data_IF_489574328140
#
_entry.id   IF_489574328140
#
_cell.length_a   1.000
_cell.length_b   1.000
_cell.length_c   1.000
_cell.angle_alpha   90.00
_cell.angle_beta   90.00
_cell.angle_gamma   90.00
#
_symmetry.space_group_name_H-M   'P 1'
#
loop_
_entity.id
_entity.type
_entity.pdbx_description
1 polymer ?
#
# COMPACT_ATOMS: atom_id res chain seq x y z
N UNK A 1 24.58 -96.36 -5.59
CA UNK A 1 24.92 -95.68 -6.67
C UNK A 1 23.73 -94.69 -6.48
N UNK A 2 23.99 -93.33 -6.07
CA UNK A 2 24.44 -92.31 -6.76
C UNK A 2 23.08 -91.30 -6.93
N UNK A 3 23.18 -89.78 -7.07
CA UNK A 3 22.29 -88.91 -7.30
C UNK A 3 20.83 -89.32 -7.64
N UNK A 4 19.98 -88.22 -6.83
CA UNK A 4 19.87 -86.60 -7.74
C UNK A 4 19.48 -85.97 -6.02
N UNK A 5 20.03 -85.40 -5.51
CA UNK A 5 19.30 -84.07 -5.38
C UNK A 5 19.32 -82.61 -6.04
N UNK A 6 18.22 -82.03 -6.25
CA UNK A 6 17.64 -80.61 -6.35
C UNK A 6 16.71 -80.94 -6.83
N UNK A 7 16.25 -79.44 -6.33
CA UNK A 7 15.15 -78.76 -6.80
C UNK A 7 13.74 -78.20 -6.08
N UNK A 8 13.57 -77.47 -5.03
CA UNK A 8 12.62 -76.84 -5.14
C UNK A 8 12.77 -75.70 -3.58
N UNK A 9 13.75 -74.95 -3.48
CA UNK A 9 13.82 -73.79 -2.42
C UNK A 9 13.85 -72.79 -3.44
N UNK A 10 12.84 -72.43 -4.25
CA UNK A 10 12.76 -71.53 -5.24
C UNK A 10 11.34 -71.39 -5.33
N UNK A 11 10.43 -70.86 -4.07
CA UNK A 11 9.47 -70.29 -4.44
C UNK A 11 8.81 -69.40 -3.21
N UNK A 12 9.77 -69.27 -1.87
CA UNK A 12 9.33 -68.63 -0.66
C UNK A 12 10.29 -67.00 -0.44
N UNK A 13 11.65 -66.99 -1.81
CA UNK A 13 12.34 -65.97 -1.92
C UNK A 13 11.41 -64.86 -2.85
N UNK A 14 10.74 -65.06 -3.45
CA UNK A 14 10.20 -63.75 -4.41
C UNK A 14 9.03 -63.44 -4.05
N UNK A 15 7.92 -63.97 -3.53
CA UNK A 15 6.93 -63.56 -2.78
C UNK A 15 7.26 -62.68 -1.65
N UNK A 16 8.35 -62.41 -0.84
CA UNK A 16 8.96 -61.83 0.45
C UNK A 16 9.38 -60.24 -0.34
N UNK A 17 10.23 -60.79 -1.24
CA UNK A 17 10.67 -59.46 -2.08
C UNK A 17 9.77 -58.60 -2.49
N UNK A 18 8.85 -59.33 -3.25
CA UNK A 18 7.75 -58.35 -3.75
C UNK A 18 7.20 -57.43 -2.84
N UNK A 19 6.59 -58.33 -1.35
CA UNK A 19 5.69 -57.38 -0.58
C UNK A 19 6.55 -56.50 0.17
N UNK A 20 7.97 -56.61 0.37
CA UNK A 20 8.80 -55.67 0.77
C UNK A 20 8.63 -54.15 -0.15
N UNK A 21 8.88 -54.56 -1.49
CA UNK A 21 9.06 -53.68 -2.31
C UNK A 21 7.65 -52.38 -2.35
N UNK A 22 6.61 -53.18 -2.59
CA UNK A 22 5.06 -52.98 -2.56
C UNK A 22 4.43 -52.36 -1.44
N UNK A 23 4.69 -52.40 0.40
CA UNK A 23 5.02 -51.65 1.00
C UNK A 23 5.98 -50.95 1.35
N UNK A 24 7.19 -50.46 0.85
CA UNK A 24 8.06 -48.96 0.50
C UNK A 24 7.29 -48.23 -0.26
N UNK A 25 7.05 -48.58 -1.69
CA UNK A 25 5.64 -47.79 -2.32
C UNK A 25 4.55 -47.14 -2.10
N UNK A 26 4.27 -47.70 -1.22
CA UNK A 26 2.82 -47.33 -0.29
C UNK A 26 3.36 -45.88 0.57
N UNK A 27 4.18 -46.82 1.69
CA UNK A 27 4.89 -45.38 2.70
C UNK A 27 5.20 -44.49 2.16
N UNK A 28 6.14 -44.04 0.90
CA UNK A 28 6.49 -43.03 0.14
C UNK A 28 5.18 -42.26 -1.12
N UNK A 29 3.98 -43.01 -1.31
CA UNK A 29 2.85 -42.29 -1.70
C UNK A 29 2.36 -41.50 -0.83
N UNK A 30 2.19 -42.55 0.30
CA UNK A 30 1.13 -41.64 1.76
C UNK A 30 1.95 -40.16 2.15
N UNK A 31 3.44 -40.60 2.55
CA UNK A 31 4.17 -39.18 2.72
C UNK A 31 4.14 -38.12 1.55
N UNK A 32 4.07 -38.42 0.17
CA UNK A 32 3.90 -37.61 -0.80
C UNK A 32 2.86 -37.12 -0.72
N UNK A 33 1.57 -37.87 -0.54
CA UNK A 33 0.55 -37.32 -0.29
C UNK A 33 0.54 -36.31 0.56
N UNK A 34 0.86 -36.61 2.14
CA UNK A 34 1.05 -36.28 3.23
C UNK A 34 1.81 -34.69 3.35
N UNK A 35 2.51 -34.53 2.95
CA UNK A 35 2.88 -33.61 1.92
C UNK A 35 2.64 -32.55 1.32
N UNK A 36 1.88 -32.87 0.36
CA UNK A 36 0.85 -32.33 -0.43
C UNK A 36 -0.25 -31.85 -0.06
N UNK A 37 -0.74 -32.64 1.24
CA UNK A 37 -1.76 -31.95 1.65
C UNK A 37 -1.84 -30.94 2.98
N UNK A 38 -0.05 -31.31 3.46
CA UNK A 38 0.64 -30.02 4.56
C UNK A 38 0.96 -28.72 3.83
N UNK A 39 1.48 -28.47 2.62
CA UNK A 39 1.57 -27.79 1.39
C UNK A 39 0.21 -26.96 0.55
N UNK A 40 -0.81 -27.57 0.68
CA UNK A 40 -1.93 -27.40 0.47
C UNK A 40 -2.95 -27.11 1.32
N UNK A 41 -2.50 -27.90 2.60
CA UNK A 41 -3.17 -26.51 3.84
C UNK A 41 -3.16 -25.97 4.78
N UNK A 42 -1.28 -25.61 4.24
CA UNK A 42 -0.65 -24.02 4.68
C UNK A 42 -0.85 -23.03 4.03
N UNK A 43 -1.22 -23.25 2.25
CA UNK A 43 -1.48 -22.38 1.46
C UNK A 43 -3.02 -21.76 1.81
N UNK A 44 -3.54 -22.83 2.02
CA UNK A 44 -5.25 -22.37 2.36
C UNK A 44 -5.45 -21.62 3.46
N UNK A 45 -4.53 -21.92 4.69
CA UNK A 45 -4.74 -20.80 5.51
C UNK A 45 -3.94 -19.42 5.74
N UNK A 46 -2.79 -19.76 4.80
CA UNK A 46 -1.72 -18.54 4.19
C UNK A 46 -3.13 -17.46 3.67
N UNK A 47 -4.05 -17.69 2.36
CA UNK A 47 -4.95 -17.78 1.63
C UNK A 47 -5.96 -16.67 2.53
N UNK A 48 -6.44 -17.87 3.22
CA UNK A 48 -7.65 -17.25 4.16
C UNK A 48 -6.93 -15.89 5.14
N UNK A 49 -6.07 -16.29 5.68
CA UNK A 49 -5.58 -15.24 6.30
C UNK A 49 -5.14 -13.82 5.69
N UNK A 50 -4.65 -13.84 4.64
CA UNK A 50 -4.54 -12.58 3.43
C UNK A 50 -5.74 -12.30 3.13
N UNK A 51 -6.52 -13.10 3.45
CA UNK A 51 -8.17 -12.35 2.74
C UNK A 51 -8.97 -11.87 4.00
N UNK A 52 -8.62 -12.29 5.38
CA UNK A 52 -9.53 -11.96 6.33
C UNK A 52 -8.36 -10.10 6.78
N UNK A 53 -7.22 -10.82 6.98
CA UNK A 53 -6.57 -9.25 6.68
C UNK A 53 -6.58 -8.28 5.88
N UNK A 54 -6.76 -8.55 4.72
CA UNK A 54 -7.24 -7.35 4.05
C UNK A 54 -8.55 -6.86 4.21
N UNK A 55 -9.45 -7.48 4.29
CA UNK A 55 -10.63 -7.48 5.06
C UNK A 55 -10.98 -6.50 5.68
N UNK A 56 -10.25 -6.60 7.02
CA UNK A 56 -10.31 -5.61 8.48
C UNK A 56 -9.78 -4.61 8.00
N UNK A 57 -8.90 -4.31 7.26
CA UNK A 57 -7.92 -3.10 6.75
C UNK A 57 -8.79 -2.14 5.55
N UNK A 58 -9.50 -2.65 5.12
CA UNK A 58 -10.72 -2.11 3.84
C UNK A 58 -11.41 -1.69 4.03
N UNK A 59 -11.86 -0.21 3.76
CA UNK A 59 -13.35 0.42 4.42
C UNK A 59 -13.63 0.59 3.12
N UNK A 60 -15.67 0.82 2.96
CA UNK A 60 -16.41 1.35 1.83
C UNK A 60 -16.21 2.89 1.90
N UNK A 61 -16.16 4.01 1.20
CA UNK A 61 -15.72 5.41 1.53
C UNK A 61 -17.45 5.69 0.42
N UNK A 62 -18.16 5.93 1.28
CA UNK A 62 -19.59 6.42 1.03
C UNK A 62 -20.26 7.57 0.22
N UNK A 63 -20.47 7.99 -0.80
CA UNK A 63 -21.25 9.47 -1.51
C UNK A 63 -22.81 9.58 -1.09
N UNK A 64 -23.45 9.87 -0.78
CA UNK A 64 -24.27 10.18 0.49
C UNK A 64 -25.44 10.76 -1.08
N UNK A 65 -24.73 11.59 -2.18
CA UNK A 65 -25.39 12.19 -3.09
C UNK A 65 -25.97 11.28 -4.34
N UNK A 66 -25.25 9.81 -4.37
CA UNK A 66 -25.71 9.37 -5.58
C UNK A 66 -25.51 7.43 -5.14
N UNK A 67 -25.73 7.32 -4.07
CA UNK A 67 -25.45 5.80 -3.40
C UNK A 67 -24.22 4.94 -4.14
N UNK A 68 -23.12 5.92 -4.87
CA UNK A 68 -21.90 5.38 -5.19
C UNK A 68 -20.67 5.31 -3.86
N UNK A 69 -19.94 4.66 -4.71
CA UNK A 69 -18.56 4.19 -3.23
C UNK A 69 -17.37 4.08 -4.12
N UNK A 70 -15.94 4.38 -3.49
CA UNK A 70 -15.22 3.84 -3.77
C UNK A 70 -14.84 2.78 -2.17
N UNK A 71 -13.26 2.98 -2.10
CA UNK A 71 -12.79 1.79 -1.26
C UNK A 71 -12.07 3.00 -0.62
N UNK A 72 -10.97 2.28 0.46
CA UNK A 72 -10.40 3.14 1.27
C UNK A 72 -9.30 2.39 2.18
N UNK A 73 -8.29 2.52 2.36
CA UNK A 73 -7.53 1.64 3.75
C UNK A 73 -7.16 2.02 5.00
N UNK A 74 -7.22 1.51 5.84
CA UNK A 74 -7.03 2.39 7.48
C UNK A 74 -5.54 2.50 7.97
N UNK A 75 -5.07 3.29 7.93
CA UNK A 75 -3.47 3.45 7.60
C UNK A 75 -3.11 4.12 9.23
N UNK A 76 -4.01 4.79 9.95
CA UNK A 76 -3.51 4.86 11.61
C UNK A 76 -4.63 4.99 11.90
N UNK A 77 -4.44 4.78 13.58
CA UNK A 77 -5.00 5.48 14.69
C UNK A 77 -4.59 6.22 15.62
N UNK A 78 -5.51 7.29 15.84
CA UNK A 78 -4.85 8.16 17.41
C UNK A 78 -6.10 8.07 17.91
N UNK A 79 -6.31 7.44 19.59
CA UNK A 79 -7.10 7.14 20.60
C UNK A 79 -8.46 6.63 19.70
N UNK A 80 -10.15 7.27 19.52
CA UNK A 80 -10.54 7.03 18.68
C UNK A 80 -11.17 7.54 17.23
N UNK A 81 -9.74 8.38 16.54
CA UNK A 81 -9.95 8.82 15.41
C UNK A 81 -9.32 7.97 14.77
N UNK A 82 -9.53 7.54 13.25
CA UNK A 82 -9.09 6.70 12.50
C UNK A 82 -8.80 7.55 11.12
N UNK A 83 -7.72 7.30 10.74
CA UNK A 83 -7.34 7.82 9.27
C UNK A 83 -7.32 6.86 8.22
N UNK A 84 -7.92 6.95 7.43
CA UNK A 84 -8.81 6.52 5.87
C UNK A 84 -7.99 7.20 4.88
N UNK A 85 -6.81 6.36 4.49
CA UNK A 85 -6.52 6.54 2.90
C UNK A 85 -7.22 6.22 1.61
N UNK A 86 -7.57 7.26 0.87
CA UNK A 86 -8.20 7.03 -0.65
C UNK A 86 -7.94 7.67 -1.63
N UNK A 87 -8.57 7.48 -2.91
CA UNK A 87 -8.06 8.14 -4.08
C UNK A 87 -8.66 9.99 -3.88
N UNK A 88 -7.85 10.93 -4.57
CA UNK A 88 -9.02 12.37 -4.13
C UNK A 88 -9.92 12.27 -5.27
N UNK A 89 -9.99 11.28 -6.29
CA UNK A 89 -10.82 11.26 -6.94
C UNK A 89 -12.55 10.31 -6.62
N UNK A 90 -12.36 9.42 -5.52
CA UNK A 90 -13.34 8.99 -4.93
C UNK A 90 -13.82 10.38 -4.53
N UNK A 91 -13.33 11.32 -3.46
CA UNK A 91 -13.87 12.08 -2.62
C UNK A 91 -13.90 13.77 -3.75
N UNK A 92 -13.98 13.72 -4.68
CA UNK A 92 -13.83 15.05 -5.78
C UNK A 92 -14.83 15.95 -5.25
N UNK A 93 -16.76 15.35 -4.86
CA UNK A 93 -17.48 16.20 -4.51
C UNK A 93 -17.42 16.97 -3.17
N UNK A 94 -18.74 17.98 -3.11
CA UNK A 94 -18.64 18.72 -2.39
C UNK A 94 -19.59 17.86 -1.23
N UNK A 95 -19.24 17.81 0.05
CA UNK A 95 -20.41 17.57 1.21
C UNK A 95 -19.79 16.22 2.10
N UNK A 96 -20.62 15.35 3.25
CA UNK A 96 -19.96 14.95 3.93
C UNK A 96 -19.83 13.16 3.59
N UNK A 97 -18.78 12.69 3.82
CA UNK A 97 -18.54 11.67 3.56
C UNK A 97 -19.06 9.97 4.47
N UNK A 98 -19.27 9.20 4.34
CA UNK A 98 -19.37 7.94 5.21
C UNK A 98 -18.45 7.20 5.16
N UNK A 99 -17.95 6.59 5.92
CA UNK A 99 -16.60 5.87 6.36
C UNK A 99 -17.70 3.91 6.73
N UNK A 100 -17.67 2.97 6.01
CA UNK A 100 -18.30 1.90 6.26
C UNK A 100 -17.29 0.90 6.07
N UNK A 101 -16.46 0.13 7.40
CA UNK A 101 -15.84 -0.88 7.60
C UNK A 101 -16.66 -2.14 7.43
N UNK A 102 -15.45 -3.34 7.97
CA UNK A 102 -16.00 -4.59 7.51
C UNK A 102 -17.38 -4.86 8.39
N UNK A 103 -17.27 -4.54 9.40
CA UNK A 103 -18.78 -4.49 10.03
C UNK A 103 -20.01 -4.13 9.68
N UNK A 104 -20.21 -3.48 8.66
CA UNK A 104 -20.73 -2.38 8.51
C UNK A 104 -21.36 -1.34 9.27
N UNK A 105 -21.07 -1.11 10.34
CA UNK A 105 -21.32 0.78 10.86
C UNK A 105 -20.79 1.38 10.15
N UNK A 106 -21.72 2.66 10.24
CA UNK A 106 -21.10 3.91 9.21
C UNK A 106 -21.31 4.80 10.04
N UNK A 107 -19.86 5.84 9.85
CA UNK A 107 -19.42 6.86 10.63
C UNK A 107 -19.34 7.89 9.58
N UNK A 108 -19.70 8.99 9.92
CA UNK A 108 -19.40 10.39 9.16
C UNK A 108 -17.95 10.46 9.48
N UNK A 109 -17.61 10.98 8.09
CA UNK A 109 -15.79 11.61 8.02
C UNK A 109 -15.91 12.58 7.37
N UNK A 110 -14.90 13.28 7.76
CA UNK A 110 -14.28 14.63 7.70
C UNK A 110 -12.97 14.47 6.54
N UNK A 111 -13.05 15.33 5.35
CA UNK A 111 -12.04 15.34 4.72
C UNK A 111 -10.74 16.06 5.06
N UNK A 112 -10.02 15.33 5.89
CA UNK A 112 -8.21 15.56 5.97
C UNK A 112 -7.39 16.92 4.91
N UNK A 113 -7.23 15.37 4.02
CA UNK A 113 -6.47 16.14 2.93
C UNK A 113 -7.02 15.32 1.69
N UNK A 114 -6.39 16.07 0.38
CA UNK A 114 -6.62 15.62 -1.21
C UNK A 114 -5.91 16.67 -1.83
N UNK A 115 -6.11 15.85 -2.91
CA UNK A 115 -4.35 16.54 -4.29
C UNK A 115 -3.96 17.16 -4.46
N UNK A 116 -4.37 18.16 -4.12
CA UNK A 116 -3.65 19.28 -4.03
C UNK A 116 -2.21 19.37 -2.95
N UNK A 117 -2.96 18.69 -1.34
CA UNK A 117 -2.04 18.40 -0.16
C UNK A 117 -0.70 17.37 -0.78
N UNK A 118 -1.42 16.04 -1.52
CA UNK A 118 -0.33 15.64 -2.02
C UNK A 118 0.26 15.99 -3.61
N UNK A 119 0.65 17.35 -3.67
CA UNK A 119 1.31 17.53 -5.25
C UNK A 119 0.50 17.48 -6.31
N UNK A 120 -0.78 16.92 -5.85
CA UNK A 120 -1.36 16.86 -7.15
C UNK A 120 -1.72 15.11 -7.58
N UNK A 121 -1.47 14.00 -6.55
CA UNK A 121 -1.32 12.66 -6.56
C UNK A 121 -2.86 12.56 -6.18
N UNK A 122 -3.54 11.31 -6.71
CA UNK A 122 -4.63 11.16 -6.85
C UNK A 122 -5.00 10.39 -5.19
N UNK A 123 -5.11 11.14 -4.54
CA UNK A 123 -4.65 10.46 -3.06
C UNK A 123 -5.33 11.62 -2.38
N UNK A 124 -6.21 10.80 -0.77
CA UNK A 124 -6.85 11.57 -0.01
C UNK A 124 -7.04 11.32 1.08
N UNK A 125 -7.41 11.96 2.00
CA UNK A 125 -7.36 11.16 3.67
C UNK A 125 -8.92 12.24 4.18
N UNK A 126 -9.25 10.43 5.08
CA UNK A 126 -10.64 10.96 5.52
C UNK A 126 -10.49 10.08 6.91
N UNK A 127 -11.27 11.04 7.80
CA UNK A 127 -11.06 10.71 9.56
C UNK A 127 -12.66 10.88 9.80
N UNK A 128 -12.24 9.32 10.80
CA UNK A 128 -14.09 9.39 11.20
C UNK A 128 -13.53 8.80 12.52
N UNK A 129 -14.39 9.08 13.66
CA UNK A 129 -14.54 8.47 14.90
C UNK A 129 -15.11 7.46 15.42
N UNK A 130 -14.34 6.60 16.15
CA UNK A 130 -14.84 5.62 16.63
C UNK A 130 -14.08 4.88 17.78
N UNK A 131 -15.66 3.89 18.92
CA UNK A 131 -14.65 3.50 19.84
C UNK A 131 -14.64 1.93 19.95
N UNK A 132 -14.70 1.36 18.42
CA UNK A 132 -14.57 -0.02 18.01
C UNK A 132 -13.09 -0.15 17.85
N UNK A 133 -12.49 -0.89 17.86
CA UNK A 133 -10.93 -1.17 17.45
C UNK A 133 -11.01 -2.53 15.82
N UNK A 134 -10.74 -1.48 15.20
CA UNK A 134 -10.20 -1.38 13.56
C UNK A 134 -9.18 -1.77 13.47
N UNK A 135 -7.96 -3.26 13.18
CA UNK A 135 -7.14 -3.09 12.74
C UNK A 135 -6.35 -1.93 11.55
N UNK A 136 -5.24 -1.37 11.81
CA UNK A 136 -4.47 -0.48 10.76
C UNK A 136 -3.54 -1.70 10.00
N UNK A 137 -3.36 -0.99 8.69
CA UNK A 137 -2.72 -1.62 7.46
C UNK A 137 -1.29 -1.20 8.00
N UNK A 138 -0.55 -2.53 7.42
CA UNK A 138 0.99 -2.50 7.71
C UNK A 138 1.43 -2.18 6.21
N UNK A 139 2.22 -0.81 6.01
CA UNK A 139 2.33 -0.63 4.90
C UNK A 139 4.03 -0.87 4.52
N UNK A 140 4.31 -0.70 3.32
CA UNK A 140 5.71 -1.53 2.57
C UNK A 140 6.02 -0.89 1.84
N UNK A 141 7.75 -0.62 1.44
CA UNK A 141 7.84 0.24 0.14
C UNK A 141 8.12 -1.37 -0.59
N UNK A 142 7.36 -0.51 -2.27
CA UNK A 142 7.14 -1.38 -3.32
C UNK A 142 8.73 -1.51 -3.66
N UNK A 143 9.97 -0.51 -3.90
CA UNK A 143 10.93 -0.57 -4.50
C UNK A 143 11.46 -1.99 -3.94
N UNK A 144 11.18 -3.07 -3.26
CA UNK A 144 11.88 -4.18 -2.94
C UNK A 144 10.90 -5.30 -3.68
N UNK A 145 10.18 -4.85 -4.66
CA UNK A 145 9.32 -5.70 -5.61
C UNK A 145 9.87 -5.66 -6.75
N UNK A 146 9.38 -6.92 -8.01
CA UNK A 146 9.87 -6.80 -9.20
C UNK A 146 8.82 -7.23 -10.45
N UNK A 147 8.82 -6.83 -11.42
CA UNK A 147 8.04 -7.60 -12.46
C UNK A 147 7.76 -8.91 -12.64
N UNK A 148 6.63 -9.42 -12.69
CA UNK A 148 6.08 -10.64 -12.01
C UNK A 148 5.76 -11.25 -10.68
N UNK A 149 6.59 -10.45 -9.56
CA UNK A 149 5.82 -10.18 -8.33
C UNK A 149 4.55 -10.36 -8.06
N UNK A 150 4.10 -11.06 -7.20
CA UNK A 150 2.66 -11.85 -7.18
C UNK A 150 1.82 -10.51 -6.06
N UNK A 151 1.19 -9.96 -6.64
CA UNK A 151 0.25 -8.78 -5.73
C UNK A 151 -1.25 -8.81 -5.59
N UNK A 152 -2.05 -8.24 -4.61
CA UNK A 152 -3.54 -8.38 -4.72
C UNK A 152 -3.73 -7.21 -4.17
N UNK A 153 -5.01 -6.74 -5.59
CA UNK A 153 -5.67 -6.18 -5.12
C UNK A 153 -6.85 -5.87 -4.17
N UNK A 154 -7.13 -5.09 -3.32
CA UNK A 154 -8.35 -5.53 -2.55
C UNK A 154 -9.44 -4.18 -2.39
N UNK A 155 -10.54 -4.32 -2.40
CA UNK A 155 -11.61 -3.49 -2.35
C UNK A 155 -13.08 -3.81 -2.39
N UNK A 156 -13.89 -2.86 -2.73
CA UNK A 156 -15.47 -3.22 -2.64
C UNK A 156 -15.93 -2.53 -4.02
N UNK A 157 -15.87 -3.78 -5.36
CA UNK A 157 -16.27 -3.74 -6.15
C UNK A 157 -18.01 -2.11 -6.65
N UNK A 158 -18.28 -2.18 -7.22
CA UNK A 158 -19.37 -0.68 -7.38
C UNK A 158 -20.05 -1.48 -8.81
N UNK A 159 -21.03 -2.46 -8.57
CA UNK A 159 -20.92 -3.33 -10.00
C UNK A 159 -22.45 -3.73 -9.89
N UNK A 160 -23.96 -2.64 -9.66
CA UNK A 160 -25.23 -2.86 -9.42
C UNK A 160 -26.09 -3.66 -9.76
N UNK A 161 -25.87 -4.38 -11.19
CA UNK A 161 -26.67 -5.45 -11.21
C UNK A 161 -25.82 -6.74 -11.47
N UNK A 162 -24.63 -6.83 -10.19
CA UNK A 162 -24.06 -8.21 -10.06
C UNK A 162 -24.04 -8.37 -8.45
N UNK A 163 -24.74 -9.99 -8.44
CA UNK A 163 -24.51 -10.71 -7.14
C UNK A 163 -23.00 -10.12 -6.41
N UNK A 164 -21.92 -9.77 -7.19
CA UNK A 164 -20.68 -9.41 -5.88
C UNK A 164 -21.13 -8.02 -5.71
N UNK A 165 -22.24 -7.51 -6.52
CA UNK A 165 -21.96 -5.94 -5.88
C UNK A 165 -21.83 -5.00 -3.88
N UNK A 166 -20.58 -4.59 -3.58
CA UNK A 166 -20.71 -3.96 -2.19
C UNK A 166 -20.13 -5.34 -1.72
N UNK A 167 -19.69 -6.23 -2.30
CA UNK A 167 -19.06 -7.48 -1.38
C UNK A 167 -17.80 -7.59 -1.57
N UNK A 168 -16.88 -7.55 -0.53
CA UNK A 168 -15.16 -7.65 -0.07
C UNK A 168 -14.40 -8.07 -1.47
N UNK A 169 -13.47 -7.88 -2.11
CA UNK A 169 -13.17 -8.54 -3.14
C UNK A 169 -11.85 -8.44 -3.11
N UNK A 170 -11.42 -9.39 -2.91
CA UNK A 170 -9.66 -9.51 -3.40
C UNK A 170 -9.41 -10.54 -4.65
N UNK A 171 -8.74 -9.54 -5.64
CA UNK A 171 -8.33 -10.40 -6.67
C UNK A 171 -7.21 -10.13 -7.06
N UNK A 172 -6.45 -11.52 -7.10
CA UNK A 172 -4.97 -11.76 -7.85
C UNK A 172 -4.37 -10.95 -9.31
N UNK A 173 -3.17 -10.84 -9.06
CA UNK A 173 -2.18 -10.73 -9.95
C UNK A 173 -0.79 -10.59 -9.75
N UNK A 174 -0.64 -10.26 -10.64
CA UNK A 174 1.45 -9.79 -10.54
C UNK A 174 1.73 -8.52 -10.70
N UNK A 175 2.79 -7.46 -10.48
CA UNK A 175 3.43 -6.71 -11.09
C UNK A 175 3.81 -6.92 -12.28
N UNK A 176 3.03 -5.58 -13.24
CA UNK A 176 3.13 -6.26 -14.52
C UNK A 176 4.11 -5.18 -15.40
N UNK A 177 4.55 -4.01 -15.32
CA UNK A 177 5.59 -2.75 -15.71
C UNK A 177 5.78 -2.01 -13.93
N UNK A 178 6.74 -1.81 -14.16
CA UNK A 178 7.90 -0.43 -13.31
C UNK A 178 8.58 -0.10 -14.00
N UNK A 179 8.55 -0.15 -15.24
CA UNK A 179 9.34 1.10 -15.82
C UNK A 179 9.53 2.69 -16.20
N UNK A 180 7.97 3.57 -15.84
CA UNK A 180 8.33 4.43 -15.73
C UNK A 180 9.52 5.38 -14.85
N UNK A 181 9.68 6.15 -16.09
CA UNK A 181 10.90 6.91 -15.28
C UNK A 181 10.31 8.45 -14.46
N UNK A 182 9.37 8.63 -15.15
CA UNK A 182 8.52 9.77 -13.99
C UNK A 182 6.63 8.87 -14.27
N UNK A 183 6.31 9.36 -12.73
CA UNK A 183 4.63 8.68 -13.11
C UNK A 183 3.10 9.78 -13.77
N UNK A 184 2.77 8.66 -14.26
CA UNK A 184 1.27 9.11 -14.73
C UNK A 184 1.15 10.28 -13.93
N UNK A 185 0.13 11.35 -14.44
CA UNK A 185 -0.76 12.18 -14.36
C UNK A 185 -1.60 11.99 -12.74
N UNK A 186 -1.66 11.95 -12.00
CA UNK A 186 -1.92 11.68 -10.45
C UNK A 186 -1.44 10.38 -9.79
N UNK A 187 0.09 10.60 -9.99
CA UNK A 187 0.81 10.00 -8.87
C UNK A 187 1.26 8.12 -9.68
N UNK A 188 0.74 7.87 -10.47
CA UNK A 188 0.51 6.40 -10.88
C UNK A 188 1.67 5.87 -11.74
N UNK A 189 2.18 4.91 -10.51
CA UNK A 189 3.87 4.64 -11.33
C UNK A 189 3.71 2.99 -11.65
N UNK A 190 3.06 1.86 -10.75
CA UNK A 190 3.19 1.07 -10.68
C UNK A 190 1.92 0.17 -11.88
N UNK A 191 2.62 -0.29 -12.88
CA UNK A 191 1.27 -1.22 -13.14
C UNK A 191 1.26 -2.71 -12.73
N UNK A 192 -0.22 -3.36 -12.84
CA UNK A 192 -0.28 -4.28 -12.70
C UNK A 192 -1.18 -5.25 -13.50
N UNK A 193 -1.23 -6.65 -13.37
CA UNK A 193 -2.21 -7.34 -13.94
C UNK A 193 -3.34 -7.47 -13.47
N UNK A 194 -3.87 -7.28 -12.16
CA UNK A 194 -5.07 -7.07 -12.04
C UNK A 194 -5.88 -6.29 -11.98
N UNK A 195 -7.34 -6.92 -12.42
CA UNK A 195 -8.46 -6.42 -13.06
C UNK A 195 -9.28 -5.70 -11.95
N UNK A 196 -8.90 -4.51 -12.03
CA UNK A 196 -9.40 -3.18 -10.68
C UNK A 196 -11.35 -2.75 -10.92
N UNK A 197 -12.20 -3.15 -10.29
CA UNK A 197 -13.60 -2.87 -10.98
C UNK A 197 -13.65 -1.64 -9.85
N UNK A 198 -14.59 -0.80 -10.83
CA UNK A 198 -14.82 0.39 -10.73
C UNK A 198 -15.57 0.12 -9.17
N UNK A 199 -15.45 1.26 -8.22
CA UNK A 199 -15.44 1.01 -6.76
C UNK A 199 -14.33 0.88 -5.77
N UNK A 200 -12.94 -0.02 -6.50
CA UNK A 200 -12.03 -0.55 -5.66
C UNK A 200 -10.99 0.51 -5.47
N UNK A 201 -11.59 1.58 -6.22
CA UNK A 201 -10.33 2.62 -6.21
C UNK A 201 -9.91 3.30 -5.03
N UNK A 202 -8.72 3.39 -4.64
CA UNK A 202 -8.58 3.98 -2.79
C UNK A 202 -8.29 3.01 -2.18
N UNK A 203 -8.63 1.65 -2.79
CA UNK A 203 -8.23 0.01 -1.73
C UNK A 203 -6.45 -0.04 -1.90
N UNK A 204 -6.33 -0.90 -1.26
CA UNK A 204 -4.69 -1.44 -1.52
C UNK A 204 -4.64 -2.99 -2.62
N UNK A 205 -2.95 -2.30 -3.13
CA UNK A 205 -2.60 -3.05 -3.60
C UNK A 205 -1.74 -3.59 -2.63
N UNK A 206 -1.69 -5.52 -2.23
CA UNK A 206 -1.17 -6.01 -1.16
C UNK A 206 -0.01 -6.84 -1.25
N UNK A 207 1.08 -7.11 -0.94
CA UNK A 207 1.90 -7.99 -1.38
C UNK A 207 1.47 -9.30 -0.83
N UNK A 208 2.27 -10.73 -0.40
CA UNK A 208 1.39 -11.98 -0.10
C UNK A 208 1.83 -12.03 1.53
N UNK A 209 2.06 -10.70 1.97
CA UNK A 209 3.09 -10.86 3.47
C UNK A 209 1.05 -10.16 3.89
N UNK A 210 0.56 -9.21 3.46
CA UNK A 210 -0.66 -8.89 3.59
C UNK A 210 0.00 -7.07 4.08
N UNK A 211 0.79 -6.37 3.63
CA UNK A 211 1.29 -5.26 3.74
C UNK A 211 0.82 -4.41 2.57
N UNK A 212 0.71 -3.79 2.67
CA UNK A 212 0.53 -2.34 1.39
C UNK A 212 1.16 -1.96 0.89
N UNK A 213 1.62 -2.36 -0.59
CA UNK A 213 2.22 -1.48 -1.42
C UNK A 213 2.24 -0.36 -2.62
N UNK A 214 0.66 -0.21 -2.52
CA UNK A 214 0.22 0.84 -2.64
C UNK A 214 -1.00 0.61 -2.82
N UNK A 215 -1.86 1.92 -3.80
CA UNK A 215 -2.94 2.47 -4.05
C UNK A 215 -3.32 2.32 -5.12
N UNK A 216 -4.81 1.45 -5.05
CA UNK A 216 -5.65 0.88 -6.14
C UNK A 216 -5.85 2.30 -7.00
N UNK A 217 -5.91 2.65 -8.18
CA UNK A 217 -6.85 3.81 -8.76
C UNK A 217 -7.11 3.89 -10.30
N UNK A 218 -6.31 3.83 -11.07
CA UNK A 218 -6.89 3.79 -12.89
C UNK A 218 -7.19 2.09 -13.25
N UNK A 219 -8.29 2.32 -13.63
CA UNK A 219 -8.42 1.12 -14.16
C UNK A 219 -8.39 1.17 -16.15
N UNK A 220 -7.95 -0.37 -16.43
CA UNK A 220 -8.03 -0.50 -17.80
C UNK A 220 -8.63 0.29 -18.94
N UNK A 221 -8.09 0.70 -19.83
CA UNK A 221 -8.63 1.45 -20.83
C UNK A 221 -8.68 0.66 -21.67
N UNK A 222 -10.17 0.24 -22.10
CA UNK A 222 -10.80 -0.62 -23.03
C UNK A 222 -10.40 -0.64 -23.87
N UNK A 223 -10.26 0.31 -24.96
CA UNK A 223 -10.24 0.91 -26.19
C UNK A 223 -9.11 1.17 -26.86
N UNK A 224 -7.91 0.36 -26.58
CA UNK A 224 -6.74 0.45 -27.56
C UNK A 224 -5.74 2.01 -27.70
N UNK A 225 -6.38 3.35 -27.33
CA UNK A 225 -6.11 4.50 -26.88
C UNK A 225 -4.98 4.36 -25.98
N UNK A 226 -4.14 5.54 -26.67
CA UNK A 226 -3.08 5.54 -25.35
C UNK A 226 -3.58 6.75 -24.59
N UNK A 227 -4.33 7.40 -23.39
CA UNK A 227 -4.67 8.44 -22.75
C UNK A 227 -3.70 8.98 -21.63
N UNK A 228 -2.57 7.98 -21.83
CA UNK A 228 -1.76 8.26 -20.35
C UNK A 228 -0.87 9.26 -20.69
N UNK A 229 -1.03 10.30 -19.93
CA UNK A 229 -0.26 11.24 -19.62
C UNK A 229 0.85 11.50 -18.21
N UNK A 230 1.89 11.94 -18.43
CA UNK A 230 2.71 12.67 -17.08
C UNK A 230 2.47 13.46 -16.36
N UNK A 231 3.00 13.82 -14.85
CA UNK A 231 2.23 14.65 -14.45
C UNK A 231 2.88 16.12 -14.96
N UNK A 232 3.88 15.84 -15.56
CA UNK A 232 4.36 17.42 -16.02
C UNK A 232 3.44 17.36 -17.14
N UNK A 233 2.30 16.65 -17.72
CA UNK A 233 1.19 16.76 -18.89
C UNK A 233 1.93 16.47 -20.29
N UNK A 234 3.09 16.09 -20.57
CA UNK A 234 3.84 15.54 -21.71
C UNK A 234 2.87 14.23 -21.97
N UNK A 235 2.63 13.87 -23.10
CA UNK A 235 1.85 12.59 -23.39
C UNK A 235 2.75 11.38 -23.44
N UNK A 236 2.65 10.08 -22.91
CA UNK A 236 3.28 8.86 -22.75
C UNK A 236 3.30 8.08 -23.95
N UNK A 237 4.86 8.25 -24.63
CA UNK A 237 4.64 7.31 -25.36
C UNK A 237 4.12 5.74 -25.32
N UNK A 238 3.40 5.07 -25.80
CA UNK A 238 2.68 3.64 -25.59
C UNK A 238 3.48 2.61 -26.31
N UNK A 239 4.40 3.01 -27.06
CA UNK A 239 4.83 1.93 -27.79
C UNK A 239 5.90 1.67 -27.09
N UNK A 240 6.26 2.18 -25.89
CA UNK A 240 7.54 1.65 -24.85
C UNK A 240 6.66 1.10 -23.95
N UNK A 241 5.40 0.87 -23.56
CA UNK A 241 4.99 -0.03 -22.90
C UNK A 241 4.93 -1.09 -22.75
N UNK A 242 4.89 -2.61 -22.05
CA UNK A 242 4.77 -3.67 -22.94
C UNK A 242 3.54 -3.85 -23.55
N UNK A 243 3.55 -4.76 -24.16
CA UNK A 243 2.99 -5.19 -25.57
C UNK A 243 1.84 -5.53 -24.72
N UNK A 244 1.17 -6.06 -23.76
CA UNK A 244 0.38 -6.42 -23.01
C UNK A 244 0.34 -4.98 -21.68
N UNK A 245 -0.52 -3.61 -22.33
CA UNK A 245 -0.59 -2.98 -20.93
C UNK A 245 -1.24 -3.24 -19.78
N UNK A 246 -0.70 -2.60 -18.81
CA UNK A 246 -0.96 -2.68 -17.55
C UNK A 246 -2.77 -2.91 -17.38
N UNK A 247 -3.11 -3.85 -16.77
CA UNK A 247 -4.48 -3.72 -16.44
C UNK A 247 -5.00 -2.63 -15.65
N UNK A 248 -4.07 -2.29 -14.34
CA UNK A 248 -4.45 -1.44 -13.72
C UNK A 248 -2.95 -0.73 -13.66
N UNK A 249 -3.16 0.93 -12.71
CA UNK A 249 -2.18 1.39 -12.54
C UNK A 249 -2.55 1.44 -11.09
N UNK A 250 -1.22 1.71 -10.22
CA UNK A 250 -1.29 2.24 -8.44
C UNK A 250 -0.28 2.75 -8.16
N UNK A 251 -0.54 3.66 -7.35
CA UNK A 251 -0.27 4.81 -6.60
C UNK A 251 0.93 4.40 -5.40
N UNK A 252 2.46 4.26 -6.33
CA UNK A 252 3.57 3.24 -4.52
C UNK A 252 3.04 3.94 -3.70
N UNK A 253 3.02 2.81 -2.39
CA UNK A 253 2.88 3.75 -1.08
C UNK A 253 3.53 4.78 -0.37
N UNK A 254 4.90 4.69 -0.74
CA UNK A 254 6.23 5.47 -0.13
C UNK A 254 5.47 6.97 -0.23
N UNK A 255 5.13 7.65 -1.86
CA UNK A 255 4.63 8.18 -2.27
C UNK A 255 3.61 8.93 -0.85
N UNK A 256 2.56 8.28 -0.59
CA UNK A 256 2.13 8.24 0.71
C UNK A 256 2.42 8.81 1.65
N UNK A 257 3.60 8.31 2.37
CA UNK A 257 4.48 8.73 3.30
C UNK A 257 4.82 9.54 3.27
N UNK A 258 5.69 10.11 2.04
CA UNK A 258 6.34 11.09 1.81
C UNK A 258 5.70 12.62 1.87
N UNK A 259 4.21 12.43 1.40
CA UNK A 259 3.77 13.50 1.04
C UNK A 259 2.61 13.36 2.52
N UNK A 260 2.35 12.93 3.09
CA UNK A 260 1.43 12.60 4.63
C UNK A 260 1.83 13.57 5.08
N UNK A 261 0.57 14.99 5.21
CA UNK A 261 0.15 15.70 6.57
C UNK A 261 1.39 15.06 7.75
N UNK A 262 2.22 15.88 8.47
CA UNK A 262 2.65 15.46 9.64
C UNK A 262 1.54 15.45 10.57
N UNK A 263 0.61 15.74 10.74
CA UNK A 263 -0.16 15.50 11.91
C UNK A 263 -0.41 14.01 11.74
N UNK A 264 0.22 13.48 11.07
CA UNK A 264 -0.18 11.67 10.43
C UNK A 264 1.56 10.76 11.00
N UNK A 265 1.33 10.16 11.66
CA UNK A 265 2.36 9.38 12.12
C UNK A 265 2.30 8.07 11.32
N UNK A 266 2.68 7.99 10.29
CA UNK A 266 2.54 7.11 9.09
C UNK A 266 3.93 6.48 8.77
N UNK A 267 4.06 5.30 9.06
CA UNK A 267 5.50 4.82 8.94
C UNK A 267 5.31 3.59 8.34
N UNK A 268 6.66 3.31 7.00
CA UNK A 268 7.04 1.90 6.57
C UNK A 268 7.67 0.59 7.31
N UNK A 269 6.87 -0.17 7.40
CA UNK A 269 7.72 -1.23 7.89
C UNK A 269 8.90 -1.44 7.23
N UNK A 270 10.42 -0.98 8.11
CA UNK A 270 11.60 -1.02 8.04
C UNK A 270 12.22 -1.78 8.48
N UNK A 271 12.04 -2.98 8.67
CA UNK A 271 12.95 -4.17 9.82
C UNK A 271 14.37 -4.04 10.01
N UNK A 272 14.83 -3.34 9.08
CA UNK A 272 16.54 -3.21 9.52
C UNK A 272 17.17 -1.76 8.88
N UNK A 273 16.90 -0.59 9.86
CA UNK A 273 17.12 0.71 8.83
C UNK A 273 18.73 0.58 8.61
N UNK A 274 19.50 1.41 7.89
CA UNK A 274 20.65 0.92 7.25
C UNK A 274 20.91 2.46 8.82
N UNK A 275 22.25 2.27 9.47
CA UNK A 275 22.43 3.24 10.53
C UNK A 275 22.27 4.96 9.98
N UNK A 276 22.58 5.17 8.38
CA UNK A 276 22.59 6.48 8.00
C UNK A 276 20.86 6.79 7.52
N UNK A 277 19.98 5.64 7.47
CA UNK A 277 18.32 6.01 7.42
C UNK A 277 18.30 7.73 7.50
N UNK A 278 18.26 7.57 9.12
CA UNK A 278 17.37 8.94 9.47
C UNK A 278 18.61 10.01 8.94
N UNK A 279 19.58 9.98 8.33
CA UNK A 279 20.00 11.18 8.23
C UNK A 279 19.54 11.42 6.46
N UNK A 280 19.60 10.65 5.42
CA UNK A 280 19.14 10.66 4.30
C UNK A 280 17.44 11.20 4.26
N UNK A 281 17.01 10.73 5.21
CA UNK A 281 15.60 11.09 5.77
C UNK A 281 15.32 12.57 6.20
N UNK A 282 16.25 12.88 7.54
CA UNK A 282 16.35 14.36 7.82
C UNK A 282 16.78 15.31 6.50
N UNK A 283 17.47 14.86 5.24
CA UNK A 283 17.73 15.87 4.29
C UNK A 283 16.72 15.99 3.68
N UNK A 284 15.87 14.60 2.91
CA UNK A 284 14.80 14.73 2.63
C UNK A 284 13.61 15.61 2.60
N UNK A 285 13.35 15.32 4.10
CA UNK A 285 12.10 15.98 4.73
C UNK A 285 12.53 17.56 4.54
N UNK A 286 13.99 17.95 5.05
CA UNK A 286 14.05 19.47 4.72
C UNK A 286 14.44 20.10 3.54
N UNK A 287 14.50 19.36 2.28
CA UNK A 287 14.53 19.53 1.02
C UNK A 287 13.48 20.30 1.01
N UNK A 288 12.40 19.30 1.17
CA UNK A 288 10.88 19.16 0.35
C UNK A 288 9.95 20.51 1.28
N UNK A 289 10.53 21.02 2.52
CA UNK A 289 10.30 22.20 3.50
C UNK A 289 10.75 23.19 2.52
N UNK A 290 12.14 23.23 2.02
CA UNK A 290 12.59 24.37 1.38
C UNK A 290 11.88 24.48 -0.34
N UNK A 291 11.46 23.74 -1.08
CA UNK A 291 10.81 23.81 -2.38
C UNK A 291 9.49 24.08 -2.26
N UNK A 292 8.59 23.77 -0.61
CA UNK A 292 7.22 24.10 -0.69
C UNK A 292 7.23 25.83 -0.27
N UNK A 293 8.56 26.44 0.28
CA UNK A 293 8.88 27.90 0.61
C UNK A 293 9.39 28.49 -0.33
N UNK A 294 9.60 27.92 -1.28
CA UNK A 294 10.17 28.39 -2.39
C UNK A 294 8.58 29.21 -3.78
N UNK A 295 7.44 28.27 -3.09
CA UNK A 295 6.59 28.51 -4.21
C UNK A 295 5.67 29.86 -3.60
N UNK A 296 5.24 30.40 -4.80
CA UNK A 296 4.34 31.61 -4.78
C UNK A 296 3.24 31.85 -3.81
N UNK A 297 2.51 30.97 -3.59
CA UNK A 297 1.40 30.71 -3.25
C UNK A 297 0.82 29.96 -1.74
N UNK A 298 1.70 30.26 -0.73
CA UNK A 298 1.89 30.12 0.55
C UNK A 298 0.70 30.27 1.47
N UNK A 299 -0.45 30.08 1.45
CA UNK A 299 -1.74 29.37 2.09
C UNK A 299 -1.00 29.36 3.60
N UNK A 300 -2.12 29.23 4.89
CA UNK A 300 -1.91 28.47 5.82
C UNK A 300 -1.62 27.02 5.93
N UNK A 301 -2.44 26.17 4.96
CA UNK A 301 -2.58 24.91 4.40
C UNK A 301 -0.99 24.52 4.05
N UNK A 302 -0.54 25.30 3.62
CA UNK A 302 1.31 25.22 2.86
C UNK A 302 2.18 25.51 3.95
N UNK A 303 2.05 26.36 4.97
CA UNK A 303 2.69 26.70 6.38
C UNK A 303 2.38 25.51 6.84
N UNK A 304 1.29 25.12 7.25
CA UNK A 304 1.12 23.41 8.19
C UNK A 304 2.17 22.70 7.42
N UNK A 305 2.41 22.66 6.30
CA UNK A 305 3.31 21.77 5.69
C UNK A 305 4.42 21.68 5.73
N UNK A 306 4.73 23.01 5.74
CA UNK A 306 6.41 23.87 5.90
C UNK A 306 6.73 23.45 7.52
N UNK A 307 6.06 23.38 8.57
CA UNK A 307 6.27 23.48 9.67
C UNK A 307 6.67 21.61 10.57
N UNK A 308 5.80 20.89 9.31
CA UNK A 308 5.37 19.66 9.61
C UNK A 308 6.95 18.94 8.84
N UNK A 309 7.38 19.25 7.87
CA UNK A 309 8.56 18.86 6.97
C UNK A 309 9.59 19.17 8.25
N UNK A 310 10.34 20.31 8.22
CA UNK A 310 10.92 20.42 9.82
C UNK A 310 10.89 20.20 10.99
N UNK A 311 9.88 19.87 11.46
CA UNK A 311 9.89 18.62 12.62
C UNK A 311 10.41 17.74 12.66
N UNK A 312 9.31 16.86 11.55
CA UNK A 312 9.95 15.59 10.80
C UNK A 312 11.89 15.74 10.54
N UNK A 313 12.59 16.45 9.90
CA UNK A 313 13.79 16.83 9.49
C UNK A 313 14.55 16.83 10.75
N UNK A 314 14.26 17.52 11.77
CA UNK A 314 14.65 17.74 13.30
C UNK A 314 14.46 16.50 13.96
N UNK A 315 13.42 15.52 13.58
CA UNK A 315 13.28 14.13 14.44
C UNK A 315 14.00 12.84 13.66
N UNK A 316 14.38 13.20 12.61
CA UNK A 316 15.09 12.10 11.87
C UNK A 316 16.38 12.74 11.97
N UNK A 317 17.22 13.84 12.24
CA UNK A 317 18.26 14.27 12.52
C UNK A 317 18.75 14.18 13.90
N UNK A 318 17.97 13.92 14.91
CA UNK A 318 18.00 13.19 16.06
C UNK A 318 17.97 11.83 16.53
N UNK A 319 17.29 11.44 15.58
CA UNK A 319 17.51 9.94 15.30
C UNK A 319 18.87 8.92 14.84
N UNK A 320 19.82 9.93 13.88
CA UNK A 320 21.11 9.23 13.94
C UNK A 320 21.63 8.96 14.47
N UNK A 321 22.15 7.42 14.85
CA UNK A 321 22.75 6.71 15.86
C UNK A 321 24.04 7.60 15.77
N UNK A 322 25.18 7.59 16.67
CA UNK A 322 26.62 7.66 17.25
C UNK A 322 27.56 7.00 16.38
N UNK A 323 26.27 6.03 16.46
CA UNK A 323 27.91 5.02 14.85
C UNK A 323 27.77 5.27 13.58
N UNK A 324 26.78 6.78 12.72
CA UNK A 324 26.85 6.58 11.80
C UNK A 324 27.99 7.59 11.36
N UNK A 325 28.28 7.75 10.66
CA UNK A 325 29.31 8.62 9.36
C UNK A 325 28.86 10.14 10.13
N UNK A 326 27.39 10.73 9.60
CA UNK A 326 26.79 11.48 9.51
C UNK A 326 26.42 12.06 11.39
N UNK A 327 26.44 10.96 12.23
CA UNK A 327 26.19 11.63 13.53
C UNK A 327 26.46 13.52 13.72
N UNK A 328 27.37 13.48 13.64
CA UNK A 328 28.01 15.45 14.12
C UNK A 328 27.46 15.98 13.17
N UNK A 329 27.54 15.58 11.54
CA UNK A 329 26.55 16.35 11.09
C UNK A 329 25.28 16.76 10.79
N UNK A 330 24.81 15.94 11.29
CA UNK A 330 23.34 15.59 12.04
C UNK A 330 23.58 16.67 12.82
N UNK A 331 23.54 16.28 13.96
CA UNK A 331 23.66 16.93 15.53
C UNK A 331 24.11 18.82 15.26
N UNK A 332 24.77 19.16 13.98
CA UNK A 332 25.15 20.25 13.93
C UNK A 332 24.32 20.96 13.04
N UNK A 333 22.80 20.35 12.30
CA UNK A 333 22.25 20.77 11.24
C UNK A 333 20.62 21.08 12.16
N UNK A 334 20.60 19.94 13.56
CA UNK A 334 19.40 20.42 14.61
C UNK A 334 18.96 21.70 14.50
N UNK A 335 20.34 22.72 15.20
CA UNK A 335 19.88 23.79 15.41
C UNK A 335 19.52 25.04 13.96
N UNK A 336 20.08 24.71 13.20
CA UNK A 336 18.92 25.70 11.60
C UNK A 336 18.23 24.84 11.93
N UNK A 337 17.74 23.67 11.47
CA UNK A 337 16.28 23.61 11.81
C UNK A 337 15.44 23.87 12.25
N UNK A 338 15.35 23.77 13.79
CA UNK A 338 15.03 24.41 14.58
C UNK A 338 14.49 26.43 14.95
N UNK A 339 15.43 26.87 13.84
CA UNK A 339 15.10 28.13 13.78
C UNK A 339 14.15 28.30 12.70
N UNK A 340 14.54 27.49 11.37
CA UNK A 340 13.71 27.41 10.21
C UNK A 340 12.12 27.13 10.36
N UNK A 341 12.27 26.64 11.46
CA UNK A 341 10.54 25.96 11.78
C UNK A 341 10.07 26.95 12.49
N UNK A 342 10.77 27.88 13.62
CA UNK A 342 10.12 29.08 14.38
C UNK A 342 9.73 29.86 13.60
N UNK A 343 10.44 30.37 12.23
CA UNK A 343 10.16 31.27 11.19
C UNK A 343 8.95 30.29 10.92
N UNK A 344 8.95 29.28 10.00
CA UNK A 344 7.77 28.65 9.90
C UNK A 344 6.29 28.50 10.77
N UNK A 345 6.43 28.51 11.64
CA UNK A 345 4.64 28.44 13.08
C UNK A 345 4.67 30.32 13.29
N UNK A 346 5.84 31.03 13.08
CA UNK A 346 5.49 32.44 13.02
C UNK A 346 4.31 33.16 11.68
N UNK A 347 5.11 32.18 10.96
CA UNK A 347 4.30 32.80 9.18
C UNK A 347 2.77 32.21 9.57
N UNK A 348 2.54 30.81 9.98
CA UNK A 348 1.31 30.12 10.04
C UNK A 348 0.39 30.54 10.73
N UNK A 349 0.97 31.36 12.17
CA UNK A 349 0.02 31.80 13.08
C UNK A 349 -0.36 33.42 12.87
N UNK A 350 0.32 34.27 11.30
CA UNK A 350 0.05 34.94 11.20
C UNK A 350 -1.15 35.00 10.54
N UNK A 351 -1.17 34.08 9.34
CA UNK A 351 -1.81 34.07 8.21
C UNK A 351 -2.98 33.79 8.79
N UNK A 352 -3.57 32.36 9.83
CA UNK A 352 -4.36 32.30 10.17
C UNK A 352 -5.43 33.12 11.21
N UNK A 353 -4.67 34.07 11.64
CA UNK A 353 -5.17 35.20 12.51
C UNK A 353 -6.03 36.47 11.19
N UNK A 354 -5.12 36.39 10.17
CA UNK A 354 -5.66 37.10 8.94
C UNK A 354 -6.93 36.45 8.17
N UNK A 355 -6.81 35.12 8.36
CA UNK A 355 -8.04 34.63 7.78
C UNK A 355 -9.24 34.88 8.88
N UNK A 356 -9.10 34.42 10.42
CA UNK A 356 -10.10 34.69 11.24
C UNK A 356 -10.28 36.42 11.30
N UNK A 357 -9.67 37.07 10.77
CA UNK A 357 -10.02 38.70 10.89
C UNK A 357 -11.08 38.56 9.40
N UNK A 358 -11.25 37.58 8.59
CA UNK A 358 -12.14 38.30 7.82
C UNK A 358 -13.53 37.85 7.66
N UNK A 359 -13.32 36.25 8.49
CA UNK A 359 -14.62 35.59 8.85
C UNK A 359 -15.32 36.20 9.55
#
# INVERSE_FOLDING_TARGET
MKQILFSAALCMGGLLIGLHNQTLAVSALAYVNSLKVLQESSSVTSKSQLHNRAKLITVKVLFPENGSWGSGILIQRQGSVYTVLTNAHVVRGEGSYTIEPHNGQKYNAQKLAVGSLFNGDDLALLQFESTQNYPIASLKAISGLQEGDKVFAVGYPYQPESENNGKFSLVPGQISFLGLEQPLMGGYKVGTSNDFLKGMSGGALLNPQGEVVGVNGMHKHLFGTCPYRYENGSPVDCSKLPQELPRSWTIPIEKVVEQAPCKLDISLVNPNPSPDFHWFEGLKESSTAAGLLESAAQSPEQWELIVCHREKAIEQMQAVPSTSNFYARAQNQIAQYKEDLNYAQLQLEKLKREEAARQ
#
